data_IF_374453892776
#
_entry.id   IF_374453892776
#
_cell.length_a   1.000
_cell.length_b   1.000
_cell.length_c   1.000
_cell.angle_alpha   90.00
_cell.angle_beta   90.00
_cell.angle_gamma   90.00
#
_symmetry.space_group_name_H-M   'P 1'
#
loop_
_entity.id
_entity.type
_entity.pdbx_description
1 polymer ?
#
# COMPACT_ATOMS: atom_id res chain seq x y z
N UNK A 1 -19.76 -2.05 -5.91
CA UNK A 1 -19.84 -0.80 -5.78
C UNK A 1 -18.65 -0.23 -6.40
N UNK A 2 -19.06 0.90 -6.71
CA UNK A 2 -17.99 1.40 -7.65
C UNK A 2 -16.99 2.72 -7.20
N UNK A 3 -16.31 1.81 -6.22
CA UNK A 3 -15.15 2.86 -5.09
C UNK A 3 -14.77 3.96 -6.10
N UNK A 4 -14.30 3.59 -7.43
CA UNK A 4 -13.61 4.23 -8.20
C UNK A 4 -14.22 5.26 -8.79
N UNK A 5 -15.29 5.45 -8.12
CA UNK A 5 -15.98 7.01 -8.24
C UNK A 5 -16.23 7.75 -7.04
N UNK A 6 -15.82 7.35 -5.81
CA UNK A 6 -15.07 8.45 -4.73
C UNK A 6 -14.07 9.11 -5.07
N UNK A 7 -14.63 10.45 -4.46
CA UNK A 7 -13.51 11.45 -4.48
C UNK A 7 -12.12 11.61 -4.02
N UNK A 8 -10.93 11.55 -5.01
CA UNK A 8 -9.90 10.98 -4.12
C UNK A 8 -9.23 11.09 -2.44
N UNK A 9 -9.83 12.46 -2.43
CA UNK A 9 -9.85 12.84 -0.95
C UNK A 9 -10.46 12.08 0.54
N UNK A 10 -11.19 11.06 -0.29
CA UNK A 10 -12.09 10.09 0.29
C UNK A 10 -11.31 8.92 0.36
N UNK A 11 -10.32 8.50 -0.34
CA UNK A 11 -9.96 7.28 -0.33
C UNK A 11 -8.36 7.83 0.52
N UNK A 12 -7.77 8.62 0.21
CA UNK A 12 -6.69 9.27 0.92
C UNK A 12 -6.93 9.19 2.60
N UNK A 13 -8.05 9.54 3.17
CA UNK A 13 -8.79 9.37 4.44
C UNK A 13 -8.57 8.09 4.47
N UNK A 14 -9.39 7.45 3.75
CA UNK A 14 -9.08 5.95 3.90
C UNK A 14 -7.85 5.49 4.05
N UNK A 15 -7.47 5.63 3.28
CA UNK A 15 -5.21 5.14 3.42
C UNK A 15 -4.77 5.72 4.34
N UNK A 16 -4.95 6.45 5.00
CA UNK A 16 -4.04 6.58 6.10
C UNK A 16 -4.42 5.87 7.07
N UNK A 17 -5.66 5.28 7.31
CA UNK A 17 -5.82 4.12 8.56
C UNK A 17 -5.03 3.21 8.44
N UNK A 18 -4.52 2.45 7.03
CA UNK A 18 -4.19 1.80 6.72
C UNK A 18 -2.37 1.73 6.07
N UNK A 19 -1.87 0.61 6.70
CA UNK A 19 -0.74 0.36 6.26
C UNK A 19 -0.63 0.50 5.21
N UNK A 20 1.22 0.36 4.14
CA UNK A 20 1.65 -0.26 3.09
C UNK A 20 1.43 -0.97 2.72
N UNK A 21 1.29 -2.06 3.43
CA UNK A 21 1.06 -4.01 3.63
C UNK A 21 -0.77 -3.76 3.02
N UNK A 22 -1.34 -3.28 4.00
CA UNK A 22 -2.92 -3.62 4.04
C UNK A 22 -3.30 -2.90 2.53
N UNK A 23 -2.65 -1.64 2.35
CA UNK A 23 -3.37 -0.73 0.94
C UNK A 23 -2.33 -1.59 0.12
N UNK A 24 -1.61 -2.32 -0.37
CA UNK A 24 -1.56 -2.79 -1.60
C UNK A 24 -1.73 -4.06 -1.28
N UNK A 25 -2.31 -5.23 -0.17
CA UNK A 25 -3.07 -6.36 -0.54
C UNK A 25 -4.84 -6.06 -0.84
N UNK A 26 -5.30 -4.67 -0.37
CA UNK A 26 -6.44 -4.61 -0.59
C UNK A 26 -6.88 -4.01 -1.65
N UNK A 27 -6.09 -2.93 -2.63
CA UNK A 27 -6.57 -2.10 -3.55
C UNK A 27 -5.41 -2.32 -4.95
N UNK A 28 -4.01 -3.16 -4.84
CA UNK A 28 -3.48 -3.67 -6.01
C UNK A 28 -4.27 -4.33 -6.84
N UNK A 29 -4.13 -4.04 -8.24
CA UNK A 29 -4.44 -5.24 -9.28
C UNK A 29 -6.00 -4.79 -9.36
N UNK A 30 -6.93 -3.89 -8.55
CA UNK A 30 -8.31 -3.78 -8.88
C UNK A 30 -8.53 -3.18 -9.20
N UNK A 31 -8.04 -1.80 -10.08
CA UNK A 31 -7.86 -1.27 -11.05
C UNK A 31 -7.10 -0.18 -11.65
N UNK A 32 -6.40 -0.08 -12.59
CA UNK A 32 -5.71 1.05 -13.34
C UNK A 32 -5.57 2.73 -12.20
N UNK A 33 -7.16 2.95 -11.86
CA UNK A 33 -7.04 4.56 -11.08
C UNK A 33 -6.22 3.74 -9.43
N UNK A 34 -7.05 2.78 -9.29
CA UNK A 34 -6.02 2.81 -7.51
C UNK A 34 -4.56 2.16 -7.43
N UNK A 35 -4.06 1.78 -8.82
CA UNK A 35 -3.33 1.49 -8.78
C UNK A 35 -2.15 2.75 -8.54
N UNK A 36 -2.80 3.49 -9.82
CA UNK A 36 -1.76 5.13 -10.09
C UNK A 36 -1.67 6.07 -8.45
N UNK A 37 -3.14 5.46 -8.23
CA UNK A 37 -3.23 6.20 -6.40
C UNK A 37 -1.71 5.95 -5.77
N UNK A 38 -2.04 4.65 -5.44
CA UNK A 38 -0.94 3.70 -4.44
C UNK A 38 0.46 4.38 -4.83
N UNK A 39 0.64 4.26 -6.07
CA UNK A 39 2.07 3.96 -6.93
C UNK A 39 2.61 5.70 -6.90
N UNK A 40 1.32 6.70 -7.38
CA UNK A 40 1.74 8.26 -7.80
C UNK A 40 1.63 9.24 -6.94
N UNK A 41 0.21 8.70 -6.33
CA UNK A 41 0.04 10.23 -5.31
C UNK A 41 0.03 9.90 -3.84
N UNK A 42 -0.40 8.63 -3.34
CA UNK A 42 -0.12 8.38 -2.26
C UNK A 42 1.50 8.69 -1.04
N UNK A 43 2.03 9.63 -0.98
CA UNK A 43 3.38 10.43 -0.25
C UNK A 43 3.73 9.62 0.81
N UNK A 44 3.63 9.04 1.76
CA UNK A 44 3.93 8.43 2.95
C UNK A 44 3.43 7.26 3.17
N UNK A 45 4.07 6.33 3.20
CA UNK A 45 3.78 4.89 3.47
C UNK A 45 4.41 4.32 4.76
N UNK A 46 4.09 3.98 5.55
CA UNK A 46 4.50 3.00 6.36
C UNK A 46 4.72 1.52 6.34
N UNK A 47 5.34 0.46 6.39
CA UNK A 47 5.01 -0.80 5.95
C UNK A 47 5.25 -1.49 7.11
N UNK A 48 4.17 -2.10 7.48
CA UNK A 48 4.17 -2.84 9.01
C UNK A 48 4.06 -4.77 8.71
N UNK A 49 5.27 -5.03 8.46
CA UNK A 49 5.50 -6.50 8.25
C UNK A 49 5.36 -7.67 9.25
N UNK A 50 4.17 -7.19 10.58
CA UNK A 50 4.49 -8.27 11.37
C UNK A 50 3.78 -9.45 11.73
N UNK A 51 2.72 -9.62 10.46
CA UNK A 51 1.94 -10.59 10.92
C UNK A 51 1.74 -11.03 9.26
N UNK A 52 2.93 -11.02 8.34
CA UNK A 52 2.69 -11.17 6.48
C UNK A 52 3.27 -12.74 6.53
N UNK A 53 3.08 -13.46 5.87
CA UNK A 53 3.46 -14.43 5.49
C UNK A 53 4.85 -14.42 4.58
N UNK A 54 5.65 -15.01 4.80
CA UNK A 54 6.85 -14.89 4.01
C UNK A 54 6.32 -14.84 2.53
N UNK A 55 5.87 -15.52 1.58
CA UNK A 55 5.73 -15.54 0.75
C UNK A 55 4.70 -14.22 -0.09
N UNK A 56 4.24 -13.51 0.86
CA UNK A 56 3.57 -11.43 0.69
C UNK A 56 4.59 -10.98 0.61
N UNK A 57 5.62 -11.28 1.71
CA UNK A 57 6.39 -10.51 1.99
C UNK A 57 7.30 -10.18 0.70
N UNK A 58 7.86 -11.67 0.65
CA UNK A 58 8.47 -11.88 -0.98
C UNK A 58 8.22 -10.89 -2.35
N UNK A 59 6.84 -10.58 -2.35
CA UNK A 59 5.96 -10.62 -3.08
C UNK A 59 6.06 -8.69 -2.99
N UNK A 60 5.70 -8.26 -1.84
CA UNK A 60 5.95 -6.87 -1.41
C UNK A 60 7.37 -6.44 -1.86
N UNK A 61 8.14 -7.09 -1.40
CA UNK A 61 9.56 -6.67 -1.71
C UNK A 61 10.31 -6.70 -3.27
N UNK A 62 9.45 -7.61 -4.09
CA UNK A 62 10.36 -7.46 -5.46
C UNK A 62 9.51 -6.96 -6.09
N UNK A 63 8.10 -6.48 -6.13
CA UNK A 63 7.02 -5.96 -7.15
C UNK A 63 6.62 -4.78 -6.78
N UNK A 64 6.59 -4.41 -5.41
CA UNK A 64 6.19 -2.43 -5.17
C UNK A 64 6.92 -2.05 -4.35
N UNK A 65 7.81 -2.71 -3.32
CA UNK A 65 8.90 -1.66 -3.22
C UNK A 65 9.89 -0.72 -3.78
N UNK A 66 9.96 -1.67 -5.18
CA UNK A 66 11.60 -0.74 -5.75
C UNK A 66 10.66 0.50 -6.36
N UNK A 67 9.36 0.55 -6.72
CA UNK A 67 8.46 1.59 -7.43
C UNK A 67 8.14 2.73 -6.25
N UNK A 68 7.91 2.67 -4.87
CA UNK A 68 7.66 2.91 -3.97
C UNK A 68 8.39 3.64 -2.90
N UNK A 69 9.97 3.34 -2.83
CA UNK A 69 10.65 3.15 -1.99
C UNK A 69 11.25 5.09 -1.31
N UNK A 70 11.00 5.67 -2.42
CA UNK A 70 11.24 6.95 -1.95
C UNK A 70 9.60 7.79 -1.09
N UNK A 71 9.15 7.17 -0.96
CA UNK A 71 7.85 7.10 -0.24
C UNK A 71 7.94 6.35 0.98
N UNK A 72 8.47 5.47 1.19
CA UNK A 72 8.91 5.01 2.93
C UNK A 72 9.05 5.64 4.22
N UNK A 73 8.11 5.74 4.82
CA UNK A 73 8.30 6.73 6.07
C UNK A 73 8.79 5.79 7.25
N UNK A 74 8.51 4.54 7.22
CA UNK A 74 9.31 3.88 8.38
C UNK A 74 8.75 2.31 7.49
N UNK A 75 9.54 1.38 8.04
CA UNK A 75 9.36 0.03 7.67
C UNK A 75 9.28 -0.98 9.71
N UNK A 76 8.74 -1.73 9.48
CA UNK A 76 8.69 -2.33 11.08
C UNK A 76 8.30 -4.26 10.61
N UNK A 77 9.45 -4.63 11.20
CA UNK A 77 8.97 -6.62 11.76
C UNK A 77 9.17 -6.65 12.95
N UNK A 78 8.10 -7.44 13.18
CA UNK A 78 8.11 -8.60 14.49
C UNK A 78 9.46 -8.65 14.79
N UNK A 79 10.07 -8.38 15.82
CA UNK A 79 10.72 -9.56 16.39
C UNK A 79 10.49 -10.96 16.92
N UNK A 80 10.87 -11.51 16.42
CA UNK A 80 10.33 -13.03 16.66
C UNK A 80 10.98 -13.59 17.72
#
# INVERSE_FOLDING_TARGET
MKFELLPNEILFDLFDYLNGVDLLNAFYGLNYHFNFLLYKQYRSCRFIFNWISKYNFDIICSQHLPFIVDRIIGLSLCDG
#
